data_IF_155486459773
#
_entry.id   IF_155486459773
#
_cell.length_a   1.000
_cell.length_b   1.000
_cell.length_c   1.000
_cell.angle_alpha   90.00
_cell.angle_beta   90.00
_cell.angle_gamma   90.00
#
_symmetry.space_group_name_H-M   'P 1'
#
loop_
_entity.id
_entity.type
_entity.pdbx_description
1 polymer ?
#
# COMPACT_ATOMS: atom_id res chain seq x y z
N UNK A 1 -12.35 -7.11 8.08
CA UNK A 1 -10.98 -7.87 7.36
C UNK A 1 -10.37 -6.84 6.42
N UNK A 2 -9.20 -7.21 6.73
CA UNK A 2 -8.36 -7.57 5.33
C UNK A 2 -8.57 -7.63 3.77
N UNK A 3 -9.04 -6.80 3.14
CA UNK A 3 -9.26 -7.12 1.34
C UNK A 3 -7.83 -7.99 0.90
N UNK A 4 -8.42 -9.18 1.23
CA UNK A 4 -7.55 -10.06 0.00
C UNK A 4 -8.25 -11.63 0.03
N UNK A 5 -8.32 -11.77 -1.45
CA UNK A 5 -8.97 -13.06 -1.28
C UNK A 5 -7.38 -14.19 -0.63
N UNK A 6 -7.98 -15.50 -0.40
CA UNK A 6 -7.23 -16.33 0.08
C UNK A 6 -6.29 -17.25 -0.56
N UNK A 7 -5.78 -17.11 -2.07
CA UNK A 7 -4.85 -16.66 -2.52
C UNK A 7 -3.44 -15.95 -2.42
N UNK A 8 -3.89 -14.99 -1.89
CA UNK A 8 -2.51 -14.16 -1.04
C UNK A 8 -2.09 -13.96 0.18
N UNK A 9 -2.76 -15.54 0.69
CA UNK A 9 -2.67 -14.91 2.47
C UNK A 9 -1.45 -15.55 3.01
N UNK A 10 -0.04 -15.90 2.44
CA UNK A 10 0.86 -16.08 2.79
C UNK A 10 1.98 -14.85 2.77
N UNK A 11 1.18 -13.91 2.14
CA UNK A 11 2.00 -12.65 2.80
C UNK A 11 1.01 -11.66 3.56
N UNK A 12 1.71 -11.22 5.24
CA UNK A 12 1.38 -10.50 5.81
C UNK A 12 1.15 -9.47 5.17
N UNK A 13 -0.32 -9.39 5.33
CA UNK A 13 -1.08 -8.19 4.73
C UNK A 13 -0.36 -7.01 4.93
N UNK A 14 0.28 -6.41 5.89
CA UNK A 14 0.92 -5.26 6.23
C UNK A 14 2.48 -5.47 5.72
N UNK A 15 2.77 -5.90 4.49
CA UNK A 15 4.06 -6.23 3.57
C UNK A 15 3.27 -5.90 2.48
N UNK A 16 2.36 -6.51 2.07
CA UNK A 16 1.97 -5.97 0.99
C UNK A 16 1.40 -4.79 0.34
N UNK A 17 0.62 -4.35 1.95
CA UNK A 17 -0.34 -2.73 1.93
C UNK A 17 1.20 -1.77 1.55
N UNK A 18 2.59 -2.50 2.01
CA UNK A 18 3.76 -0.92 1.68
C UNK A 18 3.89 -1.26 0.43
N UNK A 19 4.27 -2.57 -0.19
CA UNK A 19 4.50 -3.01 -1.79
C UNK A 19 3.51 -2.46 -2.58
N UNK A 20 2.40 -2.46 -2.33
CA UNK A 20 1.89 -1.29 -3.45
C UNK A 20 1.57 0.18 -3.32
N UNK A 21 2.21 0.48 -2.27
CA UNK A 21 3.02 1.86 -2.68
C UNK A 21 4.15 1.89 -3.33
N UNK A 22 4.85 1.15 -3.17
CA UNK A 22 6.48 1.39 -3.93
C UNK A 22 6.33 1.83 -5.84
N UNK A 23 5.58 1.64 -6.46
CA UNK A 23 5.71 2.00 -7.80
C UNK A 23 5.32 3.92 -7.83
N UNK A 24 4.61 3.80 -6.95
CA UNK A 24 3.76 5.59 -6.71
C UNK A 24 5.17 6.23 -6.17
N UNK A 25 5.70 5.60 -5.43
CA UNK A 25 7.23 6.41 -4.77
C UNK A 25 8.40 6.54 -6.05
N UNK A 26 8.12 5.21 -6.87
CA UNK A 26 9.19 5.19 -7.91
C UNK A 26 9.28 5.98 -8.79
N UNK A 27 7.94 5.69 -9.16
CA UNK A 27 7.34 6.59 -10.53
C UNK A 27 7.34 8.25 -9.74
N UNK A 28 7.23 8.51 -8.66
CA UNK A 28 7.07 9.95 -8.63
C UNK A 28 8.79 10.65 -8.30
N UNK A 29 9.78 9.87 -7.82
CA UNK A 29 11.15 9.73 -7.60
C UNK A 29 11.66 9.60 -9.37
N UNK A 30 11.23 8.88 -10.09
CA UNK A 30 11.95 9.19 -11.36
C UNK A 30 11.65 10.39 -12.31
N UNK A 31 10.22 10.73 -12.13
CA UNK A 31 9.33 12.23 -12.68
C UNK A 31 10.32 13.43 -11.54
N UNK A 32 10.62 13.08 -10.33
CA UNK A 32 11.68 14.31 -10.18
C UNK A 32 12.74 14.66 -10.36
N UNK A 33 13.63 13.14 -10.67
CA UNK A 33 14.63 13.18 -11.14
C UNK A 33 14.75 13.54 -13.07
N UNK A 34 13.76 13.96 -13.29
CA UNK A 34 13.30 13.87 -14.98
C UNK A 34 13.92 12.96 -15.69
N UNK A 35 14.22 11.94 -15.01
CA UNK A 35 14.43 10.32 -16.09
C UNK A 35 13.65 10.31 -17.09
N UNK A 36 11.86 11.02 -16.76
CA UNK A 36 10.91 10.76 -17.78
C UNK A 36 10.01 11.82 -17.53
N UNK A 37 9.47 11.88 -18.49
CA UNK A 37 8.09 12.50 -18.55
C UNK A 37 6.71 12.44 -17.77
N UNK A 38 5.91 12.86 -17.05
CA UNK A 38 5.07 12.48 -16.63
C UNK A 38 4.29 11.54 -18.05
N UNK A 39 3.51 10.71 -17.55
CA UNK A 39 2.20 10.46 -18.81
C UNK A 39 0.63 9.85 -17.45
N UNK A 40 0.01 10.89 -17.89
CA UNK A 40 -1.43 10.33 -17.11
C UNK A 40 -1.91 9.00 -16.90
N UNK A 41 -1.80 8.07 -17.77
CA UNK A 41 -1.79 6.67 -17.55
C UNK A 41 -1.30 6.29 -16.63
N UNK A 42 0.29 5.93 -16.51
CA UNK A 42 0.90 5.38 -15.26
C UNK A 42 0.81 6.46 -14.13
N UNK A 43 0.25 7.45 -14.12
CA UNK A 43 -0.08 8.43 -12.86
C UNK A 43 -1.54 7.96 -12.39
N UNK A 44 -2.50 7.63 -13.05
CA UNK A 44 -3.73 6.52 -12.51
C UNK A 44 -3.10 5.20 -11.99
N UNK A 45 -2.12 4.65 -13.15
CA UNK A 45 -1.95 2.99 -12.59
C UNK A 45 -1.49 2.89 -10.66
N UNK A 46 -0.05 3.93 -10.99
CA UNK A 46 0.45 3.82 -10.09
C UNK A 46 -0.23 4.31 -8.37
N UNK A 47 -0.98 5.53 -9.11
CA UNK A 47 -1.96 6.13 -7.40
C UNK A 47 -3.12 5.29 -7.15
N UNK A 48 -3.34 4.40 -8.49
CA UNK A 48 -4.51 3.55 -7.73
C UNK A 48 -3.98 2.40 -7.01
N UNK A 49 -3.04 1.82 -7.60
CA UNK A 49 -2.23 0.71 -6.53
C UNK A 49 -2.12 1.25 -5.43
N UNK A 50 -1.58 2.66 -5.09
CA UNK A 50 -1.01 3.15 -3.95
C UNK A 50 -2.47 3.46 -3.20
N UNK A 51 -3.55 3.75 -3.47
CA UNK A 51 -4.81 3.83 -2.73
C UNK A 51 -4.96 2.63 -2.31
N UNK A 52 -5.13 1.27 -2.89
CA UNK A 52 -5.28 0.31 -2.41
C UNK A 52 -4.30 -0.11 -1.34
N UNK A 53 -2.96 0.18 -1.18
CA UNK A 53 -2.22 -0.14 -0.51
C UNK A 53 -2.65 0.72 0.87
N UNK A 54 -2.64 1.93 0.82
CA UNK A 54 -3.15 2.85 1.96
C UNK A 54 -4.01 2.33 2.71
N UNK A 55 -5.21 2.20 1.88
CA UNK A 55 -6.18 1.74 2.58
C UNK A 55 -6.09 0.23 3.18
N UNK A 56 -5.24 -0.61 2.95
CA UNK A 56 -5.18 -2.00 3.47
C UNK A 56 -3.89 -1.15 4.86
N UNK A 57 -3.29 -0.67 4.34
CA UNK A 57 -2.19 -0.19 5.42
C UNK A 57 -3.01 0.48 6.96
N UNK A 58 -4.05 1.52 6.37
CA UNK A 58 -4.94 1.93 7.43
C UNK A 58 -5.84 0.93 8.33
N UNK A 59 -6.27 -0.40 7.92
CA UNK A 59 -7.22 -1.06 8.33
C UNK A 59 -6.32 -2.14 9.10
N UNK A 60 -5.16 -2.66 8.37
CA UNK A 60 -3.86 -3.09 8.95
C UNK A 60 -3.54 -2.86 10.59
N UNK A 61 -2.96 -1.55 10.58
CA UNK A 61 -2.96 -0.73 11.79
C UNK A 61 -3.61 -0.40 12.54
N UNK A 62 -4.94 -0.19 12.48
CA UNK A 62 -5.71 -0.42 13.31
C UNK A 62 -6.45 -1.31 14.10
N UNK A 63 -6.42 -2.42 13.54
CA UNK A 63 -6.64 -3.67 13.86
C UNK A 63 -5.14 -4.25 14.96
N UNK A 64 -4.03 -3.93 14.61
CA UNK A 64 -3.01 -4.51 15.19
C UNK A 64 -2.84 -3.61 16.43
N UNK A 65 -3.14 -2.23 16.40
CA UNK A 65 -3.49 -1.40 17.42
C UNK A 65 -4.23 -1.81 18.43
N UNK A 66 -5.48 -1.97 17.86
CA UNK A 66 -6.64 -2.50 19.23
C UNK A 66 -6.40 -3.58 19.89
N UNK A 67 -5.79 -4.64 18.87
CA UNK A 67 -5.11 -6.27 19.58
C UNK A 67 -3.86 -5.91 20.57
N UNK A 68 -3.34 -4.74 20.31
CA UNK A 68 -2.16 -4.58 21.30
C UNK A 68 -2.94 -3.77 22.36
N UNK A 69 -3.51 -2.91 22.34
CA UNK A 69 -4.44 -2.25 23.78
C UNK A 69 -5.51 -3.53 24.54
N UNK A 70 -6.07 -4.52 24.07
CA UNK A 70 -6.92 -5.08 23.96
C UNK A 70 -5.75 -6.63 24.72
N UNK A 71 -4.53 -6.53 24.07
CA UNK A 71 -3.61 -7.31 24.81
C UNK A 71 -3.00 -6.72 26.42
N UNK A 72 -3.22 -5.50 26.67
CA UNK A 72 -2.42 -5.06 27.81
C UNK A 72 -3.67 -4.77 29.42
N UNK A 73 -4.85 -5.56 28.59
CA UNK A 73 -5.90 -5.58 29.95
C UNK A 73 -6.74 -6.42 29.69
#
# INVERSE_FOLDING_TARGET
>A
MAFFPPILSFIPAFLMAIALNIPMLLDGFTQKRQFRTSNNLLRVITGFSAGFGLAQFAVSAANTGAELILKWF
#
